data_IF_278459337762
#
_entry.id   IF_278459337762
#
_cell.length_a   1.000
_cell.length_b   1.000
_cell.length_c   1.000
_cell.angle_alpha   90.00
_cell.angle_beta   90.00
_cell.angle_gamma   90.00
#
_symmetry.space_group_name_H-M   'P 1'
#
loop_
_entity.id
_entity.type
_entity.pdbx_description
1 polymer ?
#
# COMPACT_ATOMS: atom_id res chain seq x y z
N UNK A 1 -1.80 41.38 -10.46
CA UNK A 1 -2.46 40.35 -9.75
C UNK A 1 -2.57 38.99 -10.79
N UNK A 2 -2.33 39.47 -11.95
CA UNK A 2 -3.03 38.18 -12.99
C UNK A 2 -1.57 37.20 -13.10
N UNK A 3 -0.56 37.34 -12.10
CA UNK A 3 0.29 36.53 -12.25
C UNK A 3 0.32 35.72 -11.11
N UNK A 4 -0.75 35.55 -10.11
CA UNK A 4 -0.68 34.46 -8.95
C UNK A 4 -2.14 33.99 -9.24
N UNK A 5 -3.43 34.01 -10.20
CA UNK A 5 -4.23 33.90 -10.79
C UNK A 5 -4.24 32.58 -11.21
N UNK A 6 -4.51 31.73 -10.82
CA UNK A 6 -4.56 30.01 -11.51
C UNK A 6 -5.23 30.28 -12.76
N UNK A 7 -5.26 29.95 -13.81
CA UNK A 7 -5.48 29.47 -15.10
C UNK A 7 -6.62 28.00 -14.53
N UNK A 8 -8.13 28.04 -14.66
CA UNK A 8 -8.13 26.83 -14.67
C UNK A 8 -7.60 25.35 -15.16
N UNK A 9 -7.07 25.39 -16.16
CA UNK A 9 -6.56 24.53 -17.00
C UNK A 9 -4.86 24.19 -16.15
N UNK A 10 -4.11 25.49 -16.04
CA UNK A 10 -3.17 24.95 -14.82
C UNK A 10 -2.95 24.76 -12.99
N UNK A 11 -4.64 24.83 -12.48
CA UNK A 11 -4.51 24.14 -11.56
C UNK A 11 -4.51 22.57 -10.95
N UNK A 12 -4.05 21.91 -12.39
CA UNK A 12 -4.06 20.71 -12.15
C UNK A 12 -2.87 20.33 -12.68
N UNK A 13 -1.83 21.27 -13.24
CA UNK A 13 0.02 21.48 -12.88
C UNK A 13 0.59 21.42 -11.73
N UNK A 14 -0.37 21.58 -10.71
CA UNK A 14 0.38 22.38 -9.39
C UNK A 14 1.44 20.82 -8.80
N UNK A 15 2.53 20.93 -8.85
CA UNK A 15 3.71 19.89 -8.62
C UNK A 15 3.76 18.59 -8.70
N UNK A 16 4.53 18.07 -9.89
CA UNK A 16 5.02 16.66 -10.40
C UNK A 16 6.39 16.14 -9.73
N UNK A 17 6.32 16.93 -8.10
CA UNK A 17 7.84 16.36 -7.28
C UNK A 17 8.01 15.06 -6.86
N UNK A 18 6.60 14.15 -6.97
CA UNK A 18 6.48 12.72 -7.25
C UNK A 18 7.11 11.74 -8.22
N UNK A 19 7.46 10.34 -7.33
CA UNK A 19 7.93 9.86 -8.44
C UNK A 19 7.09 9.02 -9.68
N UNK A 20 5.51 9.28 -9.42
CA UNK A 20 4.39 9.25 -10.30
C UNK A 20 3.11 10.17 -9.76
N UNK A 21 2.67 10.30 -10.95
CA UNK A 21 1.24 11.14 -10.35
C UNK A 21 0.35 10.42 -12.05
N UNK A 22 -0.69 9.86 -11.29
CA UNK A 22 -1.65 9.79 -12.34
C UNK A 22 -3.60 9.82 -12.01
N UNK A 23 -4.17 9.99 -12.86
CA UNK A 23 -5.52 10.36 -12.22
C UNK A 23 -5.75 9.52 -11.61
N UNK A 24 -7.07 9.65 -10.78
CA UNK A 24 -7.27 8.34 -9.84
C UNK A 24 -8.42 7.07 -11.16
N UNK A 25 -8.88 7.57 -12.08
CA UNK A 25 -8.97 6.95 -13.15
C UNK A 25 -8.58 6.28 -13.68
N UNK A 26 -7.37 6.55 -14.14
CA UNK A 26 -5.60 5.63 -14.71
C UNK A 26 -5.46 4.41 -13.57
N UNK A 27 -5.15 4.94 -12.15
CA UNK A 27 -5.30 4.23 -10.70
C UNK A 27 -6.22 2.99 -11.06
N UNK A 28 -7.44 2.90 -10.86
CA UNK A 28 -8.86 1.67 -10.70
C UNK A 28 -8.32 1.09 -11.74
N UNK A 29 -7.98 1.78 -13.05
CA UNK A 29 -8.04 1.07 -14.57
C UNK A 29 -6.23 0.20 -14.54
N UNK A 30 -5.56 0.46 -14.00
CA UNK A 30 -4.32 0.30 -14.02
C UNK A 30 -3.91 -1.10 -13.31
N UNK A 31 -3.51 -2.15 -14.42
CA UNK A 31 -2.97 -3.28 -14.04
C UNK A 31 -1.71 -3.31 -12.78
N UNK A 32 -2.30 -3.74 -11.53
CA UNK A 32 -1.32 -3.09 -10.49
C UNK A 32 -0.12 -4.00 -11.32
N UNK A 33 -0.13 -5.51 -11.22
CA UNK A 33 0.67 -6.52 -11.98
C UNK A 33 2.06 -5.68 -12.67
N UNK A 34 1.25 -4.68 -13.71
CA UNK A 34 2.51 -3.98 -14.16
C UNK A 34 3.35 -3.17 -13.29
N UNK A 35 2.65 -2.44 -12.55
CA UNK A 35 3.53 -2.02 -11.51
C UNK A 35 4.81 -2.02 -11.64
N UNK A 36 5.27 -2.84 -10.70
CA UNK A 36 7.02 -3.78 -10.95
C UNK A 36 7.44 -2.98 -11.81
N UNK A 37 7.23 -3.16 -13.32
CA UNK A 37 7.77 -3.02 -14.56
C UNK A 37 8.27 -1.26 -14.54
N UNK A 38 7.38 -0.73 -13.96
CA UNK A 38 7.70 0.94 -13.68
C UNK A 38 8.12 1.69 -13.02
N UNK A 39 8.14 0.64 -11.66
CA UNK A 39 8.85 1.47 -10.28
C UNK A 39 9.35 0.26 -9.22
N UNK A 40 10.44 0.56 -9.17
CA UNK A 40 11.11 -1.05 -8.38
C UNK A 40 10.25 -1.04 -7.35
N UNK A 41 10.36 0.29 -6.24
CA UNK A 41 9.30 0.18 -4.87
C UNK A 41 7.91 -1.18 -5.02
N UNK A 42 7.48 -1.37 -5.84
CA UNK A 42 6.65 -2.42 -6.29
C UNK A 42 7.32 -3.72 -6.59
N UNK A 43 9.05 -3.93 -6.40
CA UNK A 43 9.42 -5.15 -7.01
C UNK A 43 10.27 -5.88 -5.86
N UNK A 44 10.31 -7.29 -5.49
CA UNK A 44 10.64 -7.78 -4.92
C UNK A 44 12.03 -7.97 -5.76
N UNK A 45 13.80 -7.98 -5.19
CA UNK A 45 15.03 -8.17 -5.98
C UNK A 45 14.88 -9.46 -6.27
N UNK A 46 15.03 -10.59 -5.29
CA UNK A 46 15.05 -11.84 -5.33
C UNK A 46 13.75 -13.06 -5.56
N UNK A 47 12.96 -12.42 -6.41
CA UNK A 47 11.59 -12.89 -6.85
C UNK A 47 11.93 -14.48 -7.66
N UNK A 48 11.25 -15.23 -6.72
CA UNK A 48 11.58 -16.88 -7.29
C UNK A 48 10.31 -18.29 -7.70
N UNK A 49 10.16 -18.22 -8.73
CA UNK A 49 9.05 -19.11 -9.44
C UNK A 49 8.25 -20.14 -8.01
N UNK A 50 7.43 -20.04 -7.36
CA UNK A 50 6.80 -20.72 -6.87
C UNK A 50 7.25 -22.51 -7.47
N UNK A 51 7.03 -22.75 -8.15
CA UNK A 51 7.25 -23.82 -8.80
C UNK A 51 9.01 -24.63 -8.93
N UNK A 52 9.69 -24.14 -8.34
CA UNK A 52 10.98 -24.33 -7.95
C UNK A 52 11.25 -24.61 -6.80
N UNK A 53 10.32 -24.01 -5.56
CA UNK A 53 10.48 -24.23 -4.63
C UNK A 53 9.83 -25.07 -4.24
N UNK A 54 8.25 -25.09 -4.38
CA UNK A 54 7.51 -26.38 -4.69
C UNK A 54 7.51 -27.73 -4.81
N UNK A 55 7.65 -28.70 -4.12
CA UNK A 55 7.95 -29.92 -4.99
C UNK A 55 6.54 -30.77 -4.99
N UNK A 56 6.46 -31.23 -6.24
CA UNK A 56 5.41 -31.98 -6.13
C UNK A 56 4.99 -33.61 -5.86
N UNK A 57 4.14 -34.08 -5.46
CA UNK A 57 4.09 -34.94 -4.90
C UNK A 57 4.85 -36.39 -5.66
N UNK A 58 5.82 -37.22 -5.04
CA UNK A 58 6.52 -38.42 -5.58
C UNK A 58 5.44 -39.75 -5.36
N UNK A 59 4.37 -39.66 -5.07
CA UNK A 59 4.47 -41.17 -4.59
C UNK A 59 2.32 -40.80 -5.02
N UNK A 60 1.69 -42.41 -5.30
CA UNK A 60 0.62 -41.74 -5.18
C UNK A 60 -0.14 -42.72 -4.23
N UNK A 61 -1.43 -42.54 -3.61
CA UNK A 61 -1.58 -42.33 -2.49
C UNK A 61 -2.79 -43.90 -2.29
N UNK A 62 -2.86 -44.24 -3.41
CA UNK A 62 -3.90 -45.63 -3.70
C UNK A 62 -2.45 -46.92 -4.48
N UNK A 63 -0.60 -46.53 -4.77
CA UNK A 63 -0.11 -47.52 -5.36
C UNK A 63 0.69 -47.60 -3.80
N UNK A 64 0.49 -48.96 -3.02
CA UNK A 64 1.27 -49.30 -2.24
C UNK A 64 2.69 -49.98 -3.21
N UNK A 65 2.70 -50.47 -3.86
CA UNK A 65 3.87 -50.56 -4.56
C UNK A 65 4.64 -49.64 -4.82
N UNK A 66 4.30 -48.76 -5.40
CA UNK A 66 4.87 -47.21 -5.67
C UNK A 66 5.41 -46.67 -4.70
N UNK A 67 4.69 -46.55 -3.33
CA UNK A 67 5.29 -45.81 -2.11
C UNK A 67 6.66 -46.85 -1.51
N UNK A 68 6.53 -48.53 -1.49
CA UNK A 68 7.69 -49.26 -0.85
C UNK A 68 8.68 -48.92 -2.13
N UNK A 69 8.52 -48.73 -3.38
CA UNK A 69 9.51 -48.73 -4.12
C UNK A 69 10.27 -47.51 -4.32
N UNK A 70 10.10 -46.44 -3.58
CA UNK A 70 10.38 -45.12 -3.22
C UNK A 70 11.07 -45.16 -2.15
N UNK A 71 10.10 -46.06 -0.80
CA UNK A 71 10.59 -46.17 0.43
C UNK A 71 11.71 -46.82 0.62
N UNK A 72 12.11 -47.84 -0.41
CA UNK A 72 13.23 -48.76 -0.65
C UNK A 72 14.37 -48.42 -1.24
N UNK A 73 14.68 -47.15 -2.11
CA UNK A 73 15.61 -46.50 -2.58
C UNK A 73 15.38 -46.99 -4.40
N UNK A 74 14.13 -47.62 -4.90
CA UNK A 74 14.10 -47.87 -6.16
C UNK A 74 14.80 -49.36 -6.02
N UNK A 75 15.26 -49.88 -4.58
CA UNK A 75 15.61 -51.46 -4.79
C UNK A 75 14.42 -52.06 -4.91
N UNK A 76 14.92 -53.65 -5.58
CA UNK A 76 13.81 -54.77 -6.23
C UNK A 76 13.20 -55.48 -4.72
N UNK A 77 11.92 -54.89 -4.99
CA UNK A 77 10.77 -55.51 -3.74
C UNK A 77 11.16 -56.81 -3.60
N UNK A 78 11.50 -57.50 -2.33
CA UNK A 78 11.50 -58.47 -1.97
C UNK A 78 10.40 -59.13 -1.88
N UNK A 79 9.87 -60.24 -2.02
CA UNK A 79 8.56 -60.57 -2.30
C UNK A 79 8.41 -61.28 -0.66
N UNK A 80 7.22 -60.96 -0.53
CA UNK A 80 5.86 -61.98 0.37
C UNK A 80 6.91 -63.28 0.90
N UNK A 81 6.36 -63.65 2.04
CA UNK A 81 7.36 -65.04 2.49
C UNK A 81 5.93 -65.54 2.35
N UNK A 82 5.33 -66.39 1.13
CA UNK A 82 3.77 -67.17 1.15
C UNK A 82 3.85 -68.15 1.90
N UNK A 83 4.61 -69.21 2.15
CA UNK A 83 4.95 -70.51 2.77
C UNK A 83 5.08 -70.31 4.10
N UNK A 84 5.44 -68.87 4.77
CA UNK A 84 5.65 -69.84 6.35
C UNK A 84 4.69 -69.55 7.52
N UNK A 85 4.20 -70.71 8.05
CA UNK A 85 3.01 -70.30 8.89
C UNK A 85 3.34 -69.29 10.49
N UNK A 86 5.09 -69.12 10.13
CA UNK A 86 5.35 -68.33 11.70
C UNK A 86 5.50 -66.93 10.88
N UNK A 87 5.50 -65.63 11.53
CA UNK A 87 5.79 -64.56 10.57
C UNK A 87 5.02 -63.17 11.11
N UNK A 88 5.13 -62.13 10.43
CA UNK A 88 4.82 -60.67 10.99
C UNK A 88 3.59 -60.71 9.49
N UNK A 89 2.43 -60.55 9.78
CA UNK A 89 1.48 -60.01 9.20
C UNK A 89 1.61 -58.59 8.98
N UNK A 90 1.60 -58.04 7.63
CA UNK A 90 1.06 -56.61 7.63
C UNK A 90 -0.54 -56.67 6.74
N UNK A 91 -0.95 -56.24 7.48
CA UNK A 91 -1.99 -55.94 6.45
C UNK A 91 -2.25 -54.98 5.43
N UNK A 92 -3.20 -55.01 4.30
CA UNK A 92 -3.50 -54.18 3.48
C UNK A 92 -3.83 -53.00 3.89
N UNK A 93 -3.63 -52.04 3.40
CA UNK A 93 -3.50 -50.21 3.49
C UNK A 93 -2.59 -50.22 5.10
N UNK A 94 -1.64 -51.06 5.43
CA UNK A 94 -0.98 -50.86 5.74
C UNK A 94 0.96 -51.67 5.35
N UNK A 95 1.79 -50.71 6.07
CA UNK A 95 3.41 -50.64 5.51
C UNK A 95 3.95 -51.25 7.16
N UNK A 96 4.96 -51.75 7.15
CA UNK A 96 5.88 -52.04 8.12
C UNK A 96 7.48 -51.82 8.02
N UNK A 97 7.98 -51.49 9.47
CA UNK A 97 9.48 -51.10 9.00
C UNK A 97 10.43 -51.98 9.46
N UNK A 98 11.22 -52.63 9.20
CA UNK A 98 12.46 -53.44 9.08
C UNK A 98 13.39 -52.42 9.13
N UNK A 99 14.45 -52.74 10.50
CA UNK A 99 15.61 -52.36 10.83
C UNK A 99 16.58 -53.46 10.18
N UNK A 100 17.82 -53.15 9.72
CA UNK A 100 18.63 -54.02 9.14
C UNK A 100 19.65 -53.38 9.16
N UNK A 101 20.69 -53.71 10.17
CA UNK A 101 22.35 -53.22 10.20
C UNK A 101 22.17 -51.41 10.21
N UNK A 102 21.07 -50.82 10.96
CA UNK A 102 21.22 -49.67 11.10
C UNK A 102 20.06 -48.91 10.08
N UNK A 103 20.06 -49.52 8.84
CA UNK A 103 18.87 -49.33 7.51
C UNK A 103 17.50 -49.66 7.80
N UNK A 104 16.67 -48.87 7.81
CA UNK A 104 15.10 -48.89 7.83
C UNK A 104 14.31 -49.48 6.43
N UNK A 105 14.42 -50.40 6.03
CA UNK A 105 13.70 -50.97 4.88
C UNK A 105 11.96 -51.09 5.51
N UNK A 106 11.51 -50.59 4.29
CA UNK A 106 9.88 -50.57 4.83
C UNK A 106 9.23 -51.85 3.86
N UNK A 107 8.23 -52.38 4.51
CA UNK A 107 7.36 -53.50 3.55
C UNK A 107 6.22 -53.38 3.52
N UNK A 108 5.45 -54.13 2.37
CA UNK A 108 4.37 -53.81 2.33
C UNK A 108 3.43 -55.13 2.88
N UNK A 109 2.21 -55.33 2.17
CA UNK A 109 1.01 -55.92 2.57
C UNK A 109 1.74 -57.48 2.55
N UNK A 110 1.27 -58.60 3.42
CA UNK A 110 1.69 -60.09 3.36
C UNK A 110 2.07 -60.15 4.51
N UNK A 111 2.54 -61.57 4.37
CA UNK A 111 3.55 -62.23 5.56
C UNK A 111 4.70 -62.02 5.40
N UNK A 112 5.49 -61.91 6.43
CA UNK A 112 7.20 -61.90 6.22
C UNK A 112 8.03 -62.35 7.75
N UNK A 113 9.46 -63.06 7.43
CA UNK A 113 10.04 -63.44 8.32
C UNK A 113 11.49 -63.30 7.65
N UNK A 114 11.71 -62.99 9.30
CA UNK A 114 13.65 -62.67 8.90
C UNK A 114 13.76 -63.97 9.16
N UNK A 115 15.24 -64.47 8.57
CA UNK A 115 15.93 -65.69 8.23
C UNK A 115 16.33 -65.68 9.67
N UNK A 116 16.72 -67.02 10.59
CA UNK A 116 17.30 -67.38 11.39
C UNK A 116 18.12 -66.50 12.25
N UNK A 117 19.10 -66.45 11.13
CA UNK A 117 20.64 -65.94 11.05
C UNK A 117 20.63 -64.00 11.21
N UNK A 118 19.70 -63.83 10.49
CA UNK A 118 19.11 -62.36 10.19
C UNK A 118 18.50 -61.89 11.56
N UNK A 119 18.19 -62.20 12.40
CA UNK A 119 17.77 -62.00 13.36
C UNK A 119 18.35 -61.54 14.41
N UNK A 120 19.79 -61.20 14.55
CA UNK A 120 20.56 -60.98 15.60
C UNK A 120 21.01 -59.60 14.95
N UNK A 121 20.90 -59.40 13.30
CA UNK A 121 21.45 -58.07 13.13
C UNK A 121 19.69 -57.11 12.95
N UNK A 122 18.78 -57.73 12.73
CA UNK A 122 17.47 -57.34 12.21
C UNK A 122 16.32 -57.33 13.09
N UNK A 123 15.31 -56.28 13.55
CA UNK A 123 14.55 -55.81 14.07
C UNK A 123 13.41 -55.23 13.73
N UNK A 124 12.05 -55.73 13.92
CA UNK A 124 11.02 -55.21 13.21
C UNK A 124 10.71 -53.86 14.20
N UNK A 125 10.15 -52.52 13.27
CA UNK A 125 9.43 -51.78 13.72
C UNK A 125 7.85 -51.83 13.98
N UNK A 126 7.11 -50.59 14.06
CA UNK A 126 5.37 -50.17 14.23
C UNK A 126 5.20 -50.88 13.00
N UNK A 127 3.88 -51.17 13.11
CA UNK A 127 3.09 -50.88 11.86
C UNK A 127 2.48 -49.65 11.68
N UNK A 128 2.38 -49.07 10.32
CA UNK A 128 1.81 -47.58 10.04
C UNK A 128 1.15 -47.53 8.91
N UNK A 129 0.21 -47.07 9.67
CA UNK A 129 -0.84 -47.09 8.27
C UNK A 129 -0.62 -45.64 7.12
N UNK A 130 -1.19 -46.36 6.10
CA UNK A 130 -0.55 -45.37 4.88
C UNK A 130 -1.97 -43.98 4.71
N UNK A 131 -2.80 -44.43 5.60
CA UNK A 131 -3.16 -43.55 5.39
C UNK A 131 -3.29 -42.56 6.14
N UNK A 132 -2.53 -42.73 7.33
CA UNK A 132 -1.81 -41.62 8.18
C UNK A 132 -1.11 -39.98 7.65
N UNK A 133 -1.83 -39.19 7.55
CA UNK A 133 -1.28 -37.73 7.39
C UNK A 133 0.13 -37.65 7.82
N UNK A 134 0.70 -38.12 8.70
CA UNK A 134 2.08 -38.26 8.85
C UNK A 134 2.46 -39.34 9.63
N UNK A 135 3.96 -40.20 8.63
CA UNK A 135 4.26 -41.48 9.76
C UNK A 135 5.84 -41.19 9.40
N UNK A 136 6.16 -41.24 10.76
CA UNK A 136 7.92 -41.22 10.98
C UNK A 136 8.35 -42.08 11.55
N UNK A 137 9.43 -42.83 11.10
CA UNK A 137 10.34 -44.10 11.76
C UNK A 137 11.79 -44.21 11.30
N UNK A 138 12.65 -43.71 12.26
CA UNK A 138 13.44 -43.59 11.59
C UNK A 138 14.22 -42.85 10.48
N UNK A 139 14.40 -43.85 9.47
CA UNK A 139 15.26 -42.77 8.21
C UNK A 139 13.62 -42.56 6.94
N UNK A 140 12.81 -43.26 7.49
CA UNK A 140 11.64 -42.84 6.97
C UNK A 140 10.66 -41.90 7.36
N UNK A 141 10.31 -41.31 6.64
CA UNK A 141 8.62 -40.09 6.33
C UNK A 141 8.32 -40.31 5.49
N UNK A 142 6.64 -40.18 5.54
CA UNK A 142 5.67 -40.05 4.55
C UNK A 142 5.09 -39.22 5.00
N UNK A 143 4.83 -38.42 4.46
CA UNK A 143 3.57 -37.50 4.48
C UNK A 143 2.34 -37.05 3.55
N UNK A 144 1.22 -37.36 3.44
CA UNK A 144 0.26 -36.69 2.92
C UNK A 144 -0.14 -35.29 3.03
N UNK A 145 0.02 -34.32 2.08
CA UNK A 145 -0.36 -33.05 2.14
C UNK A 145 -1.75 -32.93 1.55
N UNK A 146 -2.87 -32.74 2.53
CA UNK A 146 -4.05 -32.90 2.18
C UNK A 146 -4.51 -31.52 1.47
N UNK A 147 -5.52 -31.34 0.76
CA UNK A 147 -6.25 -30.60 -0.31
C UNK A 147 -6.28 -29.01 0.28
N UNK A 148 -5.59 -28.00 -0.02
CA UNK A 148 -5.92 -26.56 0.86
C UNK A 148 -4.62 -26.62 2.02
N UNK A 149 -3.74 -27.63 2.07
CA UNK A 149 -2.50 -27.41 2.88
C UNK A 149 -1.08 -27.39 2.04
N UNK A 150 0.04 -26.91 2.66
CA UNK A 150 1.15 -26.91 2.10
C UNK A 150 2.39 -27.72 3.45
N UNK A 151 2.94 -28.58 2.88
CA UNK A 151 4.26 -28.94 3.79
C UNK A 151 5.10 -28.30 3.80
N UNK A 152 5.74 -28.19 4.69
CA UNK A 152 6.69 -27.57 5.57
C UNK A 152 7.77 -28.63 5.65
N UNK A 153 9.03 -28.68 5.07
CA UNK A 153 10.13 -29.88 4.97
C UNK A 153 11.47 -29.30 5.14
N UNK A 154 12.44 -29.93 5.81
CA UNK A 154 13.52 -29.28 5.26
C UNK A 154 14.81 -30.94 5.03
N UNK A 155 15.58 -30.65 4.01
CA UNK A 155 16.05 -31.33 3.35
C UNK A 155 17.60 -31.15 3.24
N UNK A 156 18.57 -31.79 4.08
CA UNK A 156 19.77 -31.40 4.45
C UNK A 156 20.08 -29.75 5.14
N UNK A 157 19.35 -29.69 5.66
CA UNK A 157 19.25 -28.57 6.32
C UNK A 157 18.88 -27.30 5.08
N UNK A 158 18.33 -27.48 4.04
CA UNK A 158 17.85 -26.53 3.25
C UNK A 158 16.07 -26.90 3.41
N UNK A 159 14.93 -25.55 3.43
CA UNK A 159 13.83 -25.52 3.22
C UNK A 159 13.48 -26.07 1.89
N UNK A 160 12.04 -27.06 2.21
CA UNK A 160 11.24 -27.79 1.20
C UNK A 160 10.16 -27.65 1.09
N UNK A 161 9.30 -26.63 0.24
CA UNK A 161 7.82 -26.98 0.55
C UNK A 161 6.58 -28.03 -0.14
N UNK A 162 6.19 -28.60 0.35
CA UNK A 162 5.74 -29.96 -0.37
C UNK A 162 4.29 -29.44 -0.88
N UNK A 163 3.53 -29.71 -1.85
CA UNK A 163 2.27 -29.63 -2.53
C UNK A 163 1.81 -30.33 -1.99
N UNK A 164 0.32 -30.26 -2.42
CA UNK A 164 -1.01 -31.33 -2.40
C UNK A 164 -0.40 -32.41 -2.68
N UNK A 165 -0.80 -33.75 -2.02
CA UNK A 165 -0.25 -35.05 -2.49
C UNK A 165 0.39 -36.15 -1.48
N UNK A 166 1.23 -37.18 -2.24
CA UNK A 166 1.36 -38.19 -1.21
C UNK A 166 3.34 -37.86 -1.47
N UNK A 167 4.03 -37.90 -0.09
CA UNK A 167 5.36 -37.52 -0.53
C UNK A 167 6.03 -38.47 0.59
N UNK A 168 7.00 -39.52 0.39
CA UNK A 168 8.05 -40.56 0.62
C UNK A 168 9.10 -40.16 0.53
N UNK A 169 9.63 -40.56 1.85
CA UNK A 169 11.06 -40.21 2.11
C UNK A 169 11.91 -41.18 2.82
N UNK A 170 12.92 -41.68 2.36
CA UNK A 170 14.23 -42.95 2.94
C UNK A 170 15.32 -42.12 3.41
N UNK A 171 15.56 -40.92 4.24
CA UNK A 171 16.29 -39.89 4.10
C UNK A 171 16.73 -39.34 5.57
N UNK A 172 17.77 -39.75 6.05
CA UNK A 172 18.30 -39.63 7.71
C UNK A 172 18.32 -38.01 7.84
N UNK A 173 18.33 -37.11 5.99
CA UNK A 173 18.76 -35.59 6.29
C UNK A 173 16.82 -34.98 5.79
N UNK A 174 16.46 -36.06 5.83
CA UNK A 174 14.76 -35.02 5.42
C UNK A 174 14.37 -35.24 6.76
N UNK A 175 13.39 -34.13 6.95
CA UNK A 175 12.65 -33.99 8.18
C UNK A 175 11.07 -33.29 8.01
N UNK A 176 10.52 -33.59 8.19
CA UNK A 176 9.08 -32.52 8.41
C UNK A 176 8.70 -32.03 9.31
N UNK A 177 8.26 -30.56 9.23
CA UNK A 177 8.42 -29.36 10.25
C UNK A 177 6.52 -29.70 10.43
N UNK A 178 5.63 -29.14 9.70
CA UNK A 178 4.48 -28.86 10.00
C UNK A 178 3.62 -28.88 8.51
N UNK A 179 2.07 -28.58 8.95
CA UNK A 179 1.22 -27.75 7.51
C UNK A 179 0.91 -26.68 8.11
N UNK A 180 0.80 -25.79 6.88
CA UNK A 180 0.28 -24.80 6.97
C UNK A 180 -0.86 -24.77 5.80
N UNK A 181 -2.05 -23.60 6.15
CA UNK A 181 -2.73 -23.61 5.36
C UNK A 181 -2.42 -22.65 3.73
N UNK A 182 -2.30 -23.20 2.27
CA UNK A 182 -2.41 -22.81 1.39
C UNK A 182 -3.13 -21.12 1.48
N UNK A 183 -3.75 -21.41 2.03
CA UNK A 183 -4.59 -19.30 1.87
C UNK A 183 -3.55 -18.32 2.89
N UNK A 184 -3.01 -18.89 3.62
CA UNK A 184 -2.21 -18.09 4.64
C UNK A 184 -1.77 -16.58 3.85
N UNK A 185 -1.94 -15.94 4.04
CA UNK A 185 -0.93 -14.63 3.90
C UNK A 185 0.19 -14.43 3.70
N UNK A 186 0.42 -14.77 4.76
CA UNK A 186 2.27 -15.05 4.74
C UNK A 186 2.66 -16.48 5.16
N UNK A 187 3.23 -17.28 4.40
CA UNK A 187 3.51 -18.44 4.99
C UNK A 187 5.45 -18.08 4.55
N UNK A 188 6.17 -18.36 5.88
CA UNK A 188 7.05 -18.29 6.12
C UNK A 188 8.11 -19.59 6.90
N UNK A 189 8.99 -19.97 6.04
CA UNK A 189 9.88 -20.97 6.14
C UNK A 189 11.14 -21.17 6.09
N UNK A 190 12.13 -21.26 6.90
CA UNK A 190 13.22 -20.56 7.18
C UNK A 190 13.82 -19.06 6.02
N UNK A 191 14.28 -19.35 5.15
CA UNK A 191 14.58 -18.07 4.29
C UNK A 191 13.58 -17.92 3.47
N UNK A 192 12.82 -18.90 2.82
CA UNK A 192 11.58 -18.50 1.84
C UNK A 192 10.43 -18.02 2.71
N UNK A 193 10.00 -16.93 1.79
CA UNK A 193 8.86 -16.63 2.15
C UNK A 193 7.86 -16.58 1.18
N UNK A 194 6.58 -16.89 1.18
CA UNK A 194 5.41 -17.46 0.04
C UNK A 194 4.25 -16.23 0.74
N UNK A 195 3.81 -14.66 -0.36
CA UNK A 195 2.92 -13.46 0.28
C UNK A 195 1.75 -13.89 -0.81
N UNK A 196 0.96 -13.81 -0.79
CA UNK A 196 -0.52 -13.64 -1.04
C UNK A 196 -0.67 -12.44 -0.65
N UNK A 197 -1.02 -11.41 -1.91
CA UNK A 197 -1.29 -10.23 -1.59
C UNK A 197 -2.67 -10.35 -2.69
N UNK A 198 -3.55 -10.06 -1.52
CA UNK A 198 -5.53 -10.36 -2.55
C UNK A 198 -5.70 -8.89 -3.29
N UNK A 199 -6.48 -9.32 -3.98
CA UNK A 199 -6.59 -8.07 -5.28
C UNK A 199 -7.17 -6.72 -4.10
N UNK A 200 -6.73 -5.47 -4.78
CA UNK A 200 -6.94 -3.98 -4.07
C UNK A 200 -6.42 -3.74 -2.67
N UNK A 201 -5.52 -4.76 -2.73
CA UNK A 201 -4.34 -4.29 -1.62
C UNK A 201 -3.40 -4.26 -1.81
N UNK A 202 -2.47 -3.73 -0.88
CA UNK A 202 -0.91 -3.75 -0.99
C UNK A 202 -0.29 -4.75 -0.24
N UNK A 203 1.08 -5.72 -0.16
CA UNK A 203 1.58 -6.26 1.05
C UNK A 203 3.06 -5.10 0.98
N UNK A 204 3.04 -4.77 2.45
CA UNK A 204 3.98 -3.78 2.85
C UNK A 204 5.30 -4.82 3.37
N UNK A 205 6.41 -4.93 2.74
CA UNK A 205 7.43 -5.45 2.81
C UNK A 205 8.62 -4.32 3.03
N UNK A 206 9.97 -5.27 4.20
CA UNK A 206 10.94 -4.68 4.03
C UNK A 206 12.08 -5.46 3.59
N UNK A 207 12.98 -5.10 2.30
CA UNK A 207 14.09 -5.99 2.16
C UNK A 207 15.59 -5.35 2.22
N UNK A 208 15.90 -5.43 2.75
CA UNK A 208 17.12 -4.84 2.83
C UNK A 208 17.74 -3.51 3.53
N UNK A 209 16.57 -3.36 4.98
CA UNK A 209 15.86 -2.60 5.31
C UNK A 209 15.27 -1.34 4.29
N UNK A 210 15.15 -1.56 3.10
CA UNK A 210 14.17 -0.76 2.44
C UNK A 210 13.46 -0.61 2.18
N UNK A 211 12.09 -0.03 2.55
CA UNK A 211 10.50 -0.61 2.59
C UNK A 211 10.15 -0.70 0.84
N UNK A 212 9.63 -1.40 0.45
CA UNK A 212 8.50 -2.11 -0.58
C UNK A 212 7.14 -2.14 -0.40
N UNK A 213 5.93 -2.26 -1.84
CA UNK A 213 4.61 -2.25 -1.76
C UNK A 213 4.63 -3.28 -2.91
N UNK A 214 4.36 -4.33 -2.18
CA UNK A 214 4.10 -5.90 -3.42
C UNK A 214 2.49 -5.52 -3.93
N UNK A 215 2.37 -5.50 -4.96
CA UNK A 215 0.94 -5.06 -6.07
C UNK A 215 0.21 -6.44 -5.69
N UNK A 216 -1.26 -6.90 -5.93
CA UNK A 216 -1.71 -7.92 -6.08
C UNK A 216 -1.08 -9.20 -6.77
N UNK A 217 -0.84 -10.04 -6.48
CA UNK A 217 -0.59 -11.43 -6.83
C UNK A 217 0.15 -12.72 -5.16
N UNK A 218 0.60 -13.38 -6.20
CA UNK A 218 1.65 -14.56 -5.07
C UNK A 218 2.96 -14.26 -5.85
N UNK A 219 3.85 -13.74 -4.20
CA UNK A 219 4.97 -13.60 -4.23
C UNK A 219 5.76 -14.40 -3.29
N UNK A 220 6.93 -14.92 -4.29
CA UNK A 220 7.76 -15.92 -3.56
C UNK A 220 9.47 -15.36 -3.55
N UNK A 221 9.75 -15.39 -2.35
CA UNK A 221 11.03 -14.53 -1.77
C UNK A 221 12.12 -15.89 -1.25
N UNK A 222 13.03 -15.95 -1.39
CA UNK A 222 14.26 -16.53 -0.50
C UNK A 222 15.16 -15.69 -0.22
N UNK A 223 15.32 -15.26 1.01
CA UNK A 223 15.29 -13.69 1.34
C UNK A 223 15.14 -13.91 3.22
N UNK A 224 16.96 -14.31 3.67
CA UNK A 224 16.40 -14.60 5.22
C UNK A 224 16.12 -13.20 5.87
N UNK A 225 16.90 -11.90 5.13
CA UNK A 225 16.25 -10.72 5.61
C UNK A 225 15.49 -9.93 5.50
N UNK A 226 14.19 -10.50 4.39
CA UNK A 226 12.87 -10.27 3.91
C UNK A 226 11.90 -10.25 5.63
N UNK A 227 11.42 -9.02 5.52
CA UNK A 227 9.88 -8.73 6.64
C UNK A 227 8.82 -8.88 5.61
N UNK A 228 8.04 -9.18 6.51
CA UNK A 228 6.50 -8.79 5.99
C UNK A 228 5.73 -8.13 7.27
N UNK A 229 4.95 -7.08 7.01
CA UNK A 229 4.74 -5.94 7.81
C UNK A 229 3.18 -5.79 7.60
N UNK A 230 2.53 -6.66 6.65
CA UNK A 230 0.88 -6.95 6.88
C UNK A 230 0.29 -6.35 5.32
N UNK A 231 -0.92 -6.17 5.05
CA UNK A 231 -1.13 -5.66 3.71
C UNK A 231 -2.19 -4.22 3.98
N UNK A 232 -1.86 -3.67 3.09
CA UNK A 232 -3.06 -2.54 3.19
C UNK A 232 -3.93 -1.77 2.10
N UNK A 233 -4.78 -1.44 2.37
CA UNK A 233 -5.84 -1.74 1.11
C UNK A 233 -5.51 -0.62 0.08
N UNK A 234 -5.06 -0.98 -0.97
CA UNK A 234 -4.93 0.10 -2.17
C UNK A 234 -6.01 1.31 -2.43
N UNK A 235 -7.19 1.29 -1.69
CA UNK A 235 -8.30 2.36 -1.51
C UNK A 235 -7.93 3.83 -0.84
N UNK A 236 -6.99 3.19 0.75
CA UNK A 236 -6.91 4.40 1.34
C UNK A 236 -6.50 5.68 0.83
N UNK A 237 -6.49 6.84 1.71
CA UNK A 237 -6.69 8.25 0.99
C UNK A 237 -4.90 8.28 1.45
N UNK A 238 -3.95 7.63 2.32
CA UNK A 238 -3.14 7.63 2.53
C UNK A 238 -2.11 6.30 2.53
N UNK A 239 -1.15 5.45 2.15
CA UNK A 239 -0.59 4.37 2.38
C UNK A 239 0.90 5.06 2.48
N UNK A 240 1.04 4.71 3.59
CA UNK A 240 2.66 5.03 4.02
C UNK A 240 3.41 3.94 4.54
N UNK A 241 4.64 3.71 3.95
CA UNK A 241 5.67 2.48 4.44
C UNK A 241 6.80 2.90 4.18
N UNK A 242 7.50 2.81 5.37
CA UNK A 242 9.12 3.87 5.45
C UNK A 242 9.25 4.75 5.12
N UNK A 243 10.17 4.75 3.91
CA UNK A 243 10.11 5.69 2.65
C UNK A 243 9.14 6.46 1.57
N UNK A 244 8.39 5.35 1.55
CA UNK A 244 7.18 5.45 0.30
C UNK A 244 5.70 5.74 0.92
N UNK A 245 5.36 6.99 0.07
CA UNK A 245 3.91 7.58 0.38
C UNK A 245 3.17 7.65 -0.93
N UNK A 246 1.81 6.93 -0.62
CA UNK A 246 1.11 6.59 -2.10
C UNK A 246 -0.23 7.94 -1.50
N UNK A 247 -0.69 8.63 -1.83
CA UNK A 247 -1.71 9.86 -1.60
C UNK A 247 -2.73 9.77 -2.67
N UNK A 248 -3.76 9.08 -2.50
CA UNK A 248 -4.61 9.60 -3.21
C UNK A 248 -5.57 11.16 -2.79
N UNK A 249 -5.79 11.94 -3.56
CA UNK A 249 -6.59 12.77 -3.58
C UNK A 249 -7.91 12.68 -4.49
N UNK A 250 -9.26 12.72 -3.74
CA UNK A 250 -10.12 12.63 -4.13
C UNK A 250 -10.82 13.60 -5.14
N UNK A 251 -11.73 13.27 -5.94
CA UNK A 251 -12.13 14.96 -6.45
C UNK A 251 -12.66 15.56 -6.04
N UNK A 252 -12.56 17.15 -6.35
CA UNK A 252 -12.99 18.13 -5.43
C UNK A 252 -12.23 18.46 -4.18
N UNK A 253 -10.77 17.59 -4.08
CA UNK A 253 -10.28 18.28 -2.80
C UNK A 253 -8.90 18.26 -3.80
N UNK A 254 -7.94 19.18 -2.53
CA UNK A 254 -6.46 19.28 -2.80
C UNK A 254 -6.06 18.77 -1.64
N UNK A 255 -4.30 18.00 -1.89
CA UNK A 255 -4.09 16.99 -1.06
C UNK A 255 -2.81 18.04 -0.49
N UNK A 256 -2.51 17.86 1.04
CA UNK A 256 -1.64 18.79 1.53
C UNK A 256 -0.04 17.80 2.06
N UNK A 257 0.69 18.24 1.66
CA UNK A 257 1.86 17.54 1.73
C UNK A 257 3.27 19.05 2.20
N UNK A 258 4.22 18.32 2.94
CA UNK A 258 5.31 18.94 3.30
C UNK A 258 6.41 18.20 3.59
N UNK A 259 7.72 18.17 2.23
CA UNK A 259 8.60 17.56 1.91
C UNK A 259 9.97 18.52 2.72
N UNK A 260 10.85 18.40 3.54
CA UNK A 260 11.60 18.66 3.73
C UNK A 260 11.30 20.67 4.86
N UNK A 261 9.96 20.79 5.57
CA UNK A 261 9.51 21.38 5.67
C UNK A 261 8.98 22.73 4.44
N UNK A 262 9.06 22.18 3.53
CA UNK A 262 8.29 23.07 1.93
C UNK A 262 6.85 22.57 1.82
N UNK A 263 6.44 23.28 2.53
CA UNK A 263 4.66 22.89 1.89
C UNK A 263 4.47 22.54 0.21
N UNK A 264 3.88 22.04 -0.06
CA UNK A 264 3.36 21.83 -1.53
C UNK A 264 1.92 20.89 -1.82
N UNK A 265 1.27 21.92 -2.61
CA UNK A 265 -0.35 21.14 -2.89
C UNK A 265 -0.40 20.59 -3.86
N UNK A 266 -0.61 19.29 -3.69
CA UNK A 266 -1.53 18.06 -4.48
C UNK A 266 -2.62 18.02 -5.19
N UNK A 267 -2.75 18.07 -6.29
CA UNK A 267 -3.96 18.04 -7.35
C UNK A 267 -4.61 16.94 -7.00
N UNK A 268 -5.94 16.70 -8.11
CA UNK A 268 -6.68 15.37 -7.87
C UNK A 268 -5.76 14.45 -8.16
N UNK A 269 -5.89 13.25 -8.02
CA UNK A 269 -5.18 12.01 -8.60
C UNK A 269 -4.26 11.25 -7.53
N UNK A 270 -3.58 10.38 -7.78
CA UNK A 270 -2.76 9.38 -7.09
C UNK A 270 -1.07 9.77 -7.73
N UNK A 271 -0.64 10.23 -5.87
CA UNK A 271 0.30 10.62 -6.31
C UNK A 271 1.44 9.72 -5.07
N UNK A 272 2.50 9.05 -5.90
CA UNK A 272 3.57 8.28 -5.23
C UNK A 272 5.02 8.84 -5.61
N UNK A 273 5.30 8.88 -4.39
CA UNK A 273 6.61 9.41 -3.15
C UNK A 273 7.39 8.41 -2.91
N UNK A 274 9.23 8.40 -2.77
CA UNK A 274 9.93 7.78 -2.37
C UNK A 274 10.86 8.51 -1.70
N UNK A 275 10.41 9.35 -0.34
CA UNK A 275 11.36 10.32 0.39
C UNK A 275 10.69 10.13 2.00
N UNK A 276 11.71 9.91 2.85
CA UNK A 276 11.91 9.92 4.02
C UNK A 276 11.45 11.50 4.66
N UNK A 277 11.87 12.31 3.77
CA UNK A 277 11.25 13.54 4.70
C UNK A 277 9.81 14.37 4.63
N UNK A 278 9.24 13.27 3.64
CA UNK A 278 7.69 13.82 3.31
C UNK A 278 7.07 13.53 4.16
N UNK A 279 6.10 14.46 4.54
CA UNK A 279 5.29 14.73 5.44
C UNK A 279 3.58 14.71 4.88
N UNK A 280 2.53 14.14 4.58
CA UNK A 280 1.32 14.08 4.52
C UNK A 280 0.25 14.70 5.51
N UNK A 281 -0.24 15.97 5.26
CA UNK A 281 -0.55 16.91 6.36
C UNK A 281 -2.48 16.74 6.19
N UNK A 282 -2.80 16.39 5.55
CA UNK A 282 -4.11 15.92 4.98
C UNK A 282 -5.06 16.55 3.78
N UNK A 283 -5.77 16.34 3.53
CA UNK A 283 -6.96 16.85 2.63
C UNK A 283 -8.17 17.93 2.75
N UNK A 284 -8.15 18.74 2.02
CA UNK A 284 -8.98 20.37 1.93
C UNK A 284 -9.69 20.37 0.73
N UNK A 285 -10.77 20.48 1.39
CA UNK A 285 -12.18 20.69 -0.03
C UNK A 285 -11.56 21.72 -0.81
N UNK A 286 -11.39 21.82 -2.08
CA UNK A 286 -11.44 23.29 -3.37
C UNK A 286 -12.09 24.24 -2.96
N UNK A 287 -13.13 23.87 -2.72
CA UNK A 287 -14.16 24.47 -2.69
C UNK A 287 -14.07 25.70 -1.62
N UNK A 288 -13.75 25.16 -0.52
CA UNK A 288 -13.47 26.18 0.67
C UNK A 288 -12.38 27.60 0.49
N UNK A 289 -13.23 28.25 0.56
CA UNK A 289 -12.70 29.81 0.64
C UNK A 289 -11.22 29.95 0.49
N UNK A 290 -10.64 29.52 1.46
CA UNK A 290 -9.19 29.62 1.79
C UNK A 290 -8.90 28.57 2.00
N UNK A 291 -7.54 28.35 1.53
CA UNK A 291 -6.46 27.51 1.95
C UNK A 291 -5.38 27.73 2.59
N UNK A 292 -4.77 27.52 3.60
CA UNK A 292 -3.57 27.80 4.17
C UNK A 292 -2.78 26.66 4.09
N UNK A 293 -1.46 26.83 3.73
CA UNK A 293 -0.62 25.56 4.14
C UNK A 293 0.93 26.16 4.10
N UNK A 294 1.20 26.27 5.36
CA UNK A 294 2.97 27.12 5.32
C UNK A 294 2.83 28.48 4.24
N UNK A 295 4.00 28.57 3.34
CA UNK A 295 3.79 29.78 2.98
C UNK A 295 2.70 29.43 1.80
N UNK A 296 2.11 28.24 1.50
CA UNK A 296 0.72 28.47 0.37
C UNK A 296 -0.35 29.38 0.81
N UNK A 297 -0.97 30.14 0.39
CA UNK A 297 -2.09 30.45 0.23
C UNK A 297 -2.89 30.31 -0.98
N UNK A 298 -3.93 29.77 -1.04
CA UNK A 298 -5.01 29.58 -1.66
C UNK A 298 -6.22 30.17 -1.92
N UNK A 299 -6.88 31.01 -2.00
CA UNK A 299 -8.14 31.66 -1.99
C UNK A 299 -9.40 32.05 -3.25
N UNK A 300 -10.61 31.79 -3.58
CA UNK A 300 -11.51 32.15 -4.11
C UNK A 300 -11.99 33.63 -3.87
N UNK A 301 -11.98 34.12 -4.85
CA UNK A 301 -12.86 35.67 -5.45
C UNK A 301 -14.28 35.25 -6.65
N UNK A 302 -15.23 35.20 -5.80
CA UNK A 302 -16.61 35.07 -6.38
C UNK A 302 -16.97 36.30 -7.09
N UNK A 303 -17.77 36.18 -7.99
CA UNK A 303 -18.32 37.65 -8.70
C UNK A 303 -19.10 38.47 -7.70
N UNK A 304 -19.11 39.56 -7.50
CA UNK A 304 -19.44 40.63 -6.29
C UNK A 304 -18.93 40.85 -5.21
N UNK A 305 -17.62 40.13 -5.20
CA UNK A 305 -16.99 39.95 -3.95
C UNK A 305 -15.46 40.35 -4.21
N UNK A 306 -15.28 40.64 -3.41
CA UNK A 306 -13.44 41.56 -3.10
C UNK A 306 -12.58 40.87 -1.85
N UNK A 307 -11.73 40.26 -2.75
CA UNK A 307 -10.39 39.33 -1.77
C UNK A 307 -9.87 40.93 -1.29
N UNK A 308 -9.60 40.79 0.63
CA UNK A 308 -9.01 41.36 1.02
C UNK A 308 -7.54 40.74 1.49
N UNK A 309 -6.32 41.60 0.64
CA UNK A 309 -4.92 40.77 1.11
C UNK A 309 -3.67 41.51 1.49
N UNK A 310 -2.79 40.81 2.14
CA UNK A 310 -1.55 41.70 2.84
C UNK A 310 -0.72 41.18 1.71
N UNK A 311 0.35 41.71 1.10
CA UNK A 311 1.32 41.28 0.47
C UNK A 311 2.85 42.38 0.73
N UNK A 312 3.77 41.53 1.51
CA UNK A 312 4.81 42.39 1.97
C UNK A 312 4.63 43.62 3.02
N UNK A 313 3.57 43.43 3.83
CA UNK A 313 2.96 44.61 4.66
C UNK A 313 2.07 46.22 3.79
N UNK A 314 1.98 45.39 2.49
CA UNK A 314 1.16 46.49 1.75
C UNK A 314 -0.57 45.84 1.24
N UNK A 315 -1.32 46.73 1.49
CA UNK A 315 -2.31 46.19 1.09
C UNK A 315 -3.38 45.82 -0.20
N UNK A 316 -3.63 44.95 -0.62
CA UNK A 316 -4.16 44.09 -1.78
C UNK A 316 -5.61 44.39 -1.82
N UNK A 317 -6.28 44.33 -2.58
CA UNK A 317 -7.54 44.18 -2.94
C UNK A 317 -7.66 43.73 -4.65
N UNK A 318 -8.28 42.46 -4.72
CA UNK A 318 -8.51 41.65 -5.42
C UNK A 318 -10.33 41.52 -5.90
N UNK A 319 -9.85 41.96 -6.95
CA UNK A 319 -11.81 41.92 -7.54
C UNK A 319 -12.12 41.23 -8.60
N UNK A 320 -10.89 40.56 -9.26
CA UNK A 320 -11.47 39.84 -10.53
C UNK A 320 -11.58 38.67 -9.87
N UNK A 321 -12.64 38.16 -9.94
CA UNK A 321 -13.30 36.77 -9.51
C UNK A 321 -12.24 35.59 -10.54
N UNK A 322 -11.98 34.68 -9.62
CA UNK A 322 -11.25 33.77 -9.60
C UNK A 322 -10.16 33.17 -8.32
N UNK A 323 -9.51 31.69 -8.69
CA UNK A 323 -8.88 31.14 -8.04
C UNK A 323 -7.40 31.77 -8.11
N UNK A 324 -6.87 32.09 -6.93
CA UNK A 324 -5.60 32.71 -6.55
C UNK A 324 -4.10 31.70 -5.61
N UNK A 325 -3.59 31.54 -6.05
CA UNK A 325 -2.23 30.38 -5.26
C UNK A 325 -1.26 31.91 -5.39
N UNK A 326 -0.91 31.69 -4.11
CA UNK A 326 0.52 32.60 -3.24
C UNK A 326 0.93 31.78 -2.72
N UNK A 327 2.58 31.53 -3.11
CA UNK A 327 3.59 31.08 -2.02
C UNK A 327 4.06 31.73 -1.55
N UNK A 328 4.35 32.22 -0.79
CA UNK A 328 4.97 33.51 0.37
C UNK A 328 4.60 33.63 1.36
N UNK A 329 5.32 33.74 2.30
CA UNK A 329 5.82 34.03 3.69
C UNK A 329 4.86 35.51 4.10
N UNK A 330 5.26 36.42 3.43
CA UNK A 330 4.84 37.76 3.41
C UNK A 330 3.19 37.97 3.23
N UNK A 331 3.10 37.25 2.05
CA UNK A 331 1.37 37.03 1.91
C UNK A 331 0.64 36.59 3.08
N UNK A 332 -0.61 37.37 3.18
CA UNK A 332 -1.62 36.95 4.28
C UNK A 332 -3.05 37.25 3.93
N UNK A 333 -4.07 36.86 3.43
CA UNK A 333 -5.12 36.49 2.88
C UNK A 333 -6.46 37.38 4.52
N UNK A 334 -6.83 38.22 4.26
CA UNK A 334 -7.83 38.66 5.36
C UNK A 334 -9.39 37.85 5.29
N UNK A 335 -9.70 38.70 4.18
CA UNK A 335 -11.17 38.37 4.52
C UNK A 335 -11.86 38.28 2.74
N UNK A 336 -13.02 37.59 2.55
CA UNK A 336 -13.99 38.27 1.69
C UNK A 336 -14.96 39.34 1.87
N UNK A 337 -15.40 40.75 1.16
CA UNK A 337 -16.08 41.23 1.24
C UNK A 337 -17.17 41.83 0.44
N UNK A 338 -18.42 41.84 0.40
CA UNK A 338 -19.22 41.91 -0.69
C UNK A 338 -19.01 43.20 -1.34
N UNK A 339 -18.83 43.16 -2.90
CA UNK A 339 -18.95 44.44 -3.78
C UNK A 339 -20.05 45.35 -3.52
N UNK A 340 -21.19 44.90 -2.72
CA UNK A 340 -22.65 45.52 -2.66
C UNK A 340 -22.25 46.94 -1.07
N UNK A 341 -21.17 46.61 -0.34
CA UNK A 341 -20.57 47.25 0.77
C UNK A 341 -20.00 48.43 0.41
N UNK A 342 -20.72 49.60 0.90
CA UNK A 342 -20.47 50.62 0.16
C UNK A 342 -19.14 51.63 0.68
N UNK A 343 -18.41 50.59 1.86
CA UNK A 343 -17.40 51.30 2.01
C UNK A 343 -15.85 49.75 2.60
N UNK A 344 -15.53 49.60 1.56
CA UNK A 344 -14.53 48.63 1.61
C UNK A 344 -13.12 49.00 1.92
N UNK A 345 -12.58 48.69 3.39
CA UNK A 345 -11.23 49.00 3.87
C UNK A 345 -10.07 48.06 4.22
N UNK A 346 -8.76 48.34 3.40
CA UNK A 346 -7.70 47.51 4.16
C UNK A 346 -6.85 48.46 4.28
N UNK A 347 -6.30 48.80 5.33
CA UNK A 347 -4.92 49.72 5.96
C UNK A 347 -5.24 51.10 4.92
N UNK A 348 -4.81 51.82 4.12
CA UNK A 348 -5.01 52.89 4.05
C UNK A 348 -5.74 52.64 2.07
N UNK A 349 -5.97 51.45 2.00
CA UNK A 349 -6.61 51.31 0.63
C UNK A 349 -8.03 51.57 0.99
N UNK A 350 -8.76 52.19 0.05
CA UNK A 350 -10.52 51.75 0.56
C UNK A 350 -11.33 52.13 -1.13
N UNK A 351 -12.17 51.40 -1.24
CA UNK A 351 -12.87 51.38 -2.24
C UNK A 351 -14.58 51.86 -1.83
N UNK A 352 -15.32 53.39 -1.94
CA UNK A 352 -16.23 54.00 -2.03
C UNK A 352 -17.11 53.69 -2.66
N UNK A 353 -18.26 53.38 -2.64
CA UNK A 353 -19.12 53.14 -3.70
C UNK A 353 -20.57 54.30 -3.30
N UNK A 354 -20.44 55.12 -3.70
CA UNK A 354 -21.79 56.27 -4.50
C UNK A 354 -22.84 55.87 -4.53
N UNK A 355 -23.80 55.48 -3.87
CA UNK A 355 -25.32 55.55 -4.46
C UNK A 355 -25.36 57.04 -5.22
N UNK A 356 -26.70 56.70 -6.31
CA UNK A 356 -27.33 57.85 -6.51
C UNK A 356 -28.24 58.39 -5.64
N UNK A 357 -28.01 59.91 -5.42
CA UNK A 357 -28.83 60.65 -4.59
C UNK A 357 -28.14 60.59 -3.43
N UNK A 358 -27.09 60.20 -3.74
CA UNK A 358 -26.10 60.41 -2.32
C UNK A 358 -24.58 60.76 -3.11
N UNK A 359 -23.70 61.34 -2.30
CA UNK A 359 -22.03 61.95 -2.08
C UNK A 359 -21.45 61.68 -1.27
N UNK A 360 -20.09 61.34 -1.67
CA UNK A 360 -19.26 60.71 0.03
C UNK A 360 -18.36 61.81 -0.02
N UNK A 361 -17.96 62.45 1.35
CA UNK A 361 -17.45 63.34 2.25
C UNK A 361 -15.87 62.66 2.08
N UNK A 362 -15.10 63.30 1.90
CA UNK A 362 -13.48 62.65 1.72
C UNK A 362 -12.61 64.00 2.14
N UNK A 363 -11.80 63.62 3.23
CA UNK A 363 -10.42 64.59 3.18
C UNK A 363 -9.16 64.01 2.61
N UNK A 364 -9.08 64.59 1.69
CA UNK A 364 -7.61 64.27 1.18
C UNK A 364 -6.39 65.54 1.62
N UNK A 365 -5.25 65.09 2.35
CA UNK A 365 -4.59 66.16 2.99
C UNK A 365 -5.08 67.44 3.85
N UNK A 366 -6.16 66.89 4.76
CA UNK A 366 -7.01 68.10 5.64
C UNK A 366 -7.91 68.73 4.41
N UNK A 367 -8.08 68.35 3.28
CA UNK A 367 -8.95 69.48 2.85
C UNK A 367 -10.17 68.45 1.60
N UNK A 368 -11.54 69.44 2.70
CA UNK A 368 -12.44 68.59 1.93
C UNK A 368 -12.61 68.24 0.46
N UNK A 369 -13.07 66.77 0.47
CA UNK A 369 -13.50 66.66 -1.56
C UNK A 369 -14.70 65.66 -1.36
N UNK A 370 -15.42 66.44 -1.90
CA UNK A 370 -16.76 65.16 -2.48
C UNK A 370 -17.01 65.00 -3.56
N UNK A 371 -17.29 63.24 -3.55
CA UNK A 371 -16.22 62.10 -4.43
C UNK A 371 -17.90 62.10 -4.55
N UNK A 372 -18.57 62.31 -6.29
CA UNK A 372 -19.68 62.17 -7.17
C UNK A 372 -20.06 60.08 -6.62
N UNK A 373 -21.41 60.10 -7.53
CA UNK A 373 -22.16 58.86 -7.58
C UNK A 373 -20.66 58.24 -8.49
N UNK A 374 -20.60 56.64 -8.39
CA UNK A 374 -20.10 55.69 -8.44
C UNK A 374 -19.10 55.49 -7.71
N UNK A 375 -18.10 54.12 -8.55
CA UNK A 375 -17.56 53.80 -7.76
C UNK A 375 -15.49 54.03 -7.49
N UNK A 376 -14.97 54.51 -6.44
CA UNK A 376 -13.46 55.43 -6.15
C UNK A 376 -13.17 54.37 -5.60
N UNK A 377 -11.67 54.57 -5.74
CA UNK A 377 -10.49 54.39 -5.37
C UNK A 377 -9.24 55.29 -4.45
N UNK A 378 -8.90 54.82 -3.52
CA UNK A 378 -8.35 55.45 -2.43
C UNK A 378 -7.52 54.92 -1.98
N UNK A 379 -6.09 55.04 -2.75
CA UNK A 379 -5.20 54.71 -2.04
C UNK A 379 -4.14 55.91 -1.64
N UNK A 380 -4.53 56.36 -0.53
CA UNK A 380 -3.54 57.73 0.19
C UNK A 380 -4.36 57.42 1.22
N UNK A 381 -2.73 57.53 2.17
CA UNK A 381 -2.81 57.28 3.57
C UNK A 381 -3.93 58.84 4.28
N UNK A 382 -3.64 59.99 3.44
CA UNK A 382 -3.70 60.67 3.67
C UNK A 382 -5.26 61.38 3.40
N UNK A 383 -6.23 60.57 2.60
CA UNK A 383 -7.32 60.69 1.89
C UNK A 383 -8.40 60.01 3.15
N UNK A 384 -8.80 60.06 3.89
CA UNK A 384 -9.93 60.13 4.36
C UNK A 384 -11.30 59.73 4.16
N UNK A 385 -12.10 58.42 4.31
CA UNK A 385 -13.13 58.84 4.61
C UNK A 385 -14.32 59.52 5.57
N UNK A 386 -15.51 60.48 5.54
CA UNK A 386 -15.44 60.48 6.40
C UNK A 386 -17.45 60.21 6.84
N UNK A 387 -17.86 60.19 5.55
CA UNK A 387 -19.53 59.83 5.44
C UNK A 387 -20.17 59.92 3.91
N UNK A 388 -21.41 59.56 4.14
CA UNK A 388 -22.37 59.47 3.07
C UNK A 388 -22.96 60.86 3.05
N UNK A 389 -23.62 62.05 2.30
CA UNK A 389 -24.49 62.71 2.43
C UNK A 389 -25.82 62.54 1.49
N UNK A 390 -26.53 62.63 1.79
CA UNK A 390 -28.29 62.84 0.77
C UNK A 390 -28.27 63.85 -0.19
N UNK A 391 -28.33 63.89 -0.96
CA UNK A 391 -28.72 64.97 -2.32
C UNK A 391 -30.08 65.00 -2.28
N UNK A 392 -31.28 64.43 -2.11
CA UNK A 392 -32.12 64.59 -2.36
C UNK A 392 -33.12 65.80 -0.99
N UNK A 393 -33.66 66.65 -1.65
CA UNK A 393 -34.28 67.64 -0.91
C UNK A 393 -35.10 67.21 0.07
N UNK A 394 -34.72 67.40 1.51
CA UNK A 394 -36.06 67.18 2.26
C UNK A 394 -37.11 68.27 1.92
N UNK A 395 -38.52 67.75 1.39
CA UNK A 395 -39.34 69.01 1.36
C UNK A 395 -40.03 68.57 2.92
N UNK A 396 -39.69 69.73 3.97
CA UNK A 396 -40.11 70.37 5.13
C UNK A 396 -41.76 70.63 4.27
N UNK A 397 -43.08 69.74 4.82
CA UNK A 397 -44.05 70.51 5.11
C UNK A 397 -44.51 70.68 6.06
#
# INVERSE_FOLDING_TARGET
>A
MDGFKLDPASEDKVNKSGLCHMSLAEWTNCDTTALPSKLSIFKVDDECPIDDIIRPPNADGDDVPGILRLANCNKEQVASVRQVPWGWLVPVGSVMALNDNGRTRIVGPGRWSIKLFHRLFASWGPRMMVTNDLVVHGTFTMVRVCRGKLGLATENGRPVLLKEGLHVYNNPLFSFIEFKSVDEEHVQHMSYHVLRVPRGCFGRITEQARAKLLPEGTHTVNNAVFEYCGLVDSIEGHINHGTIHIIQVPKGHVGLVSESNFPQLLSEGVHIYDSPTLKFVGLKNKLVPQIIHGTISRFRVQKGEVGLAWMDSEPMLVEDPGTYLVDSSSFKFNSLVDTSEKTIQLGAKKIVTVNAGEVAVTFKAGKLTVLPTGRHYIDAIDHLFDGFLSTQQLSIR
#
